data_IF_901795306513
#
_entry.id   IF_901795306513
#
_cell.length_a   1.000
_cell.length_b   1.000
_cell.length_c   1.000
_cell.angle_alpha   90.00
_cell.angle_beta   90.00
_cell.angle_gamma   90.00
#
_symmetry.space_group_name_H-M   'P 1'
#
loop_
_entity.id
_entity.type
_entity.pdbx_description
1 polymer ?
#
# COMPACT_ATOMS: atom_id res chain seq x y z
N UNK A 1 2.12 1.97 -15.71
CA UNK A 1 1.94 3.47 -15.46
C UNK A 1 1.83 3.74 -16.63
N UNK A 2 1.21 4.92 -16.48
CA UNK A 2 1.50 5.95 -17.95
C UNK A 2 2.30 6.91 -17.32
N UNK A 3 2.80 7.93 -18.12
CA UNK A 3 3.56 8.95 -17.65
C UNK A 3 3.14 9.74 -17.42
N UNK A 4 1.55 10.27 -17.64
CA UNK A 4 0.57 11.16 -16.79
C UNK A 4 0.06 10.84 -15.80
N UNK A 5 -0.31 9.28 -14.93
CA UNK A 5 -0.64 8.87 -14.06
C UNK A 5 0.90 9.24 -13.09
N UNK A 6 2.20 9.17 -13.41
CA UNK A 6 3.78 9.33 -12.63
C UNK A 6 3.12 11.12 -12.48
N UNK A 7 2.56 11.87 -12.95
CA UNK A 7 3.02 13.16 -13.08
C UNK A 7 1.67 13.39 -11.85
N UNK A 8 0.44 12.87 -12.09
CA UNK A 8 -0.47 13.20 -10.99
C UNK A 8 -0.22 12.19 -9.89
N UNK A 9 0.58 11.54 -10.27
CA UNK A 9 0.56 10.72 -8.92
C UNK A 9 1.63 11.62 -8.01
N UNK A 10 2.89 11.89 -8.57
CA UNK A 10 3.83 13.01 -7.81
C UNK A 10 3.15 14.29 -7.25
N UNK A 11 2.40 14.79 -8.06
CA UNK A 11 1.64 16.43 -7.63
C UNK A 11 0.75 15.48 -6.28
N UNK A 12 -0.64 14.59 -6.07
CA UNK A 12 -0.82 14.55 -4.79
C UNK A 12 0.04 14.44 -4.08
N UNK A 13 0.99 13.70 -4.38
CA UNK A 13 1.87 12.91 -3.24
C UNK A 13 2.61 14.39 -2.23
N UNK A 14 2.93 15.11 -2.77
CA UNK A 14 3.72 16.31 -2.62
C UNK A 14 2.45 17.20 -1.62
N UNK A 15 1.27 17.47 -2.40
CA UNK A 15 0.42 18.12 -1.78
C UNK A 15 -0.06 17.61 -0.56
N UNK A 16 -0.15 16.22 -0.50
CA UNK A 16 -0.81 15.49 0.73
C UNK A 16 0.37 15.53 1.88
N UNK A 17 2.04 15.71 1.36
CA UNK A 17 2.38 15.81 2.42
C UNK A 17 3.11 17.15 2.77
N UNK A 18 2.11 18.69 2.24
CA UNK A 18 2.48 19.44 2.84
C UNK A 18 3.45 20.35 2.14
N UNK A 19 3.70 19.64 0.62
CA UNK A 19 5.18 20.85 0.42
C UNK A 19 4.57 21.51 -0.50
N UNK A 20 5.05 22.95 -0.72
CA UNK A 20 4.73 23.89 -1.77
C UNK A 20 5.36 23.41 -3.33
N UNK A 21 4.55 23.73 -4.30
CA UNK A 21 4.92 23.48 -5.90
C UNK A 21 5.36 24.69 -5.89
N UNK A 22 6.57 25.53 -6.16
CA UNK A 22 7.11 26.48 -6.57
C UNK A 22 7.21 26.37 -8.01
N UNK A 23 7.16 25.61 -8.90
CA UNK A 23 7.37 26.07 -10.31
C UNK A 23 6.45 24.42 -11.09
N UNK A 24 5.34 24.70 -11.93
CA UNK A 24 5.01 23.57 -12.66
C UNK A 24 4.62 23.84 -13.95
N UNK A 25 5.24 22.94 -15.06
CA UNK A 25 5.17 23.18 -16.39
C UNK A 25 4.64 21.85 -17.30
N UNK A 26 4.38 21.96 -18.58
CA UNK A 26 3.69 20.38 -18.90
C UNK A 26 5.31 19.64 -18.53
N UNK A 27 5.18 18.50 -18.21
CA UNK A 27 6.10 17.51 -18.10
C UNK A 27 7.14 17.41 -17.35
N UNK A 28 6.75 18.41 -16.15
CA UNK A 28 7.95 19.14 -14.84
C UNK A 28 7.60 19.54 -13.86
N UNK A 29 8.04 19.18 -12.54
CA UNK A 29 7.32 19.70 -11.06
C UNK A 29 8.74 20.22 -10.67
N UNK A 30 8.65 21.46 -9.95
CA UNK A 30 9.56 21.35 -9.07
C UNK A 30 8.78 21.86 -7.37
N UNK A 31 9.44 21.23 -6.43
CA UNK A 31 8.52 20.95 -5.56
C UNK A 31 9.30 21.48 -3.90
N UNK A 32 9.54 22.49 -2.96
CA UNK A 32 9.75 22.63 -2.15
C UNK A 32 9.68 21.53 -1.36
N UNK A 33 10.30 21.23 -0.64
CA UNK A 33 10.43 19.75 0.48
C UNK A 33 9.98 20.32 2.23
N UNK A 34 9.11 19.67 2.60
CA UNK A 34 9.00 19.83 3.98
C UNK A 34 10.01 19.28 4.95
N UNK A 35 10.39 19.48 5.96
CA UNK A 35 11.32 19.15 6.72
C UNK A 35 11.62 17.26 7.08
N UNK A 36 10.49 17.25 6.92
CA UNK A 36 10.01 15.61 7.27
C UNK A 36 10.37 14.68 5.60
N UNK A 37 9.45 15.62 4.94
CA UNK A 37 9.47 14.96 3.34
C UNK A 37 11.26 14.67 2.99
N UNK A 38 11.90 15.99 3.22
CA UNK A 38 13.38 15.67 3.01
C UNK A 38 14.11 14.99 3.76
N UNK A 39 14.00 14.64 5.14
CA UNK A 39 14.27 13.20 5.98
C UNK A 39 14.36 11.94 5.26
N UNK A 40 13.12 11.91 4.54
CA UNK A 40 13.02 10.51 4.27
C UNK A 40 13.35 10.43 2.65
N UNK A 41 13.07 11.51 2.01
CA UNK A 41 13.31 11.50 0.50
C UNK A 41 15.00 11.74 -0.37
N UNK A 42 15.70 12.80 0.92
CA UNK A 42 17.20 13.18 0.61
C UNK A 42 18.06 12.57 1.75
N UNK A 43 18.85 11.60 1.28
CA UNK A 43 19.64 10.95 1.83
C UNK A 43 20.93 12.08 2.21
N UNK A 44 20.65 12.87 3.26
CA UNK A 44 21.75 13.40 3.94
C UNK A 44 21.12 13.85 5.62
N UNK A 45 21.41 12.38 6.36
CA UNK A 45 21.07 11.93 7.80
C UNK A 45 22.05 13.08 8.66
N UNK A 46 23.31 13.50 8.12
CA UNK A 46 24.38 14.10 8.77
C UNK A 46 23.84 16.03 8.55
N UNK A 47 23.16 15.76 7.81
CA UNK A 47 22.96 17.42 7.90
C UNK A 47 21.92 17.72 9.42
N UNK A 48 20.79 16.81 9.10
CA UNK A 48 19.94 17.19 9.97
C UNK A 48 20.49 16.84 11.32
N UNK A 49 21.32 15.79 11.88
CA UNK A 49 21.49 15.33 12.97
C UNK A 49 22.44 16.38 13.37
N UNK A 50 23.45 17.38 12.31
CA UNK A 50 24.14 18.72 12.93
C UNK A 50 23.64 19.41 13.28
N UNK A 51 22.28 19.97 12.31
CA UNK A 51 21.19 20.68 12.36
C UNK A 51 20.56 20.81 13.82
N UNK A 52 19.99 20.09 14.04
CA UNK A 52 19.37 19.79 15.76
C UNK A 52 20.27 19.56 16.38
N UNK A 53 21.45 19.52 16.35
CA UNK A 53 22.01 19.69 17.81
C UNK A 53 22.47 20.79 18.21
N UNK A 54 22.28 21.97 16.81
CA UNK A 54 23.16 23.26 16.86
C UNK A 54 22.10 24.10 16.87
N UNK A 55 20.80 23.71 16.84
CA UNK A 55 19.75 24.77 17.16
C UNK A 55 19.44 25.58 15.65
N UNK A 56 19.97 25.05 14.68
CA UNK A 56 20.32 25.65 13.11
C UNK A 56 18.62 26.03 12.66
N UNK A 57 18.49 26.79 11.43
CA UNK A 57 17.50 27.45 10.99
C UNK A 57 17.31 26.21 9.73
N UNK A 58 15.98 25.47 10.05
CA UNK A 58 16.13 24.18 8.86
C UNK A 58 15.88 25.02 7.26
N UNK A 59 16.58 24.24 6.19
CA UNK A 59 17.10 24.51 5.13
C UNK A 59 16.30 23.27 4.28
N UNK A 60 14.96 22.87 3.88
CA UNK A 60 14.71 21.40 3.21
C UNK A 60 15.37 22.07 1.94
N UNK A 61 15.58 20.79 1.12
CA UNK A 61 16.11 21.19 -0.31
C UNK A 61 15.00 20.95 -1.23
N UNK A 62 15.11 21.70 -2.70
CA UNK A 62 13.91 21.87 -3.36
C UNK A 62 14.43 20.53 -4.76
N UNK A 63 13.20 19.85 -5.11
CA UNK A 63 13.42 18.94 -5.98
C UNK A 63 12.57 19.45 -7.65
N UNK A 64 13.45 19.24 -8.55
CA UNK A 64 12.88 19.36 -9.75
C UNK A 64 12.51 17.95 -10.57
N UNK A 65 11.54 17.54 -10.99
CA UNK A 65 11.19 16.23 -10.91
C UNK A 65 10.48 16.57 -12.71
N UNK A 66 11.06 15.79 -13.57
CA UNK A 66 11.30 16.03 -15.16
C UNK A 66 9.89 14.36 -15.20
N UNK A 67 9.08 14.86 -15.58
CA UNK A 67 8.08 13.68 -15.69
C UNK A 67 7.81 13.69 -17.58
N UNK A 68 8.21 14.55 -18.32
CA UNK A 68 8.36 14.32 -19.56
C UNK A 68 8.96 15.40 -20.44
N UNK A 69 10.72 14.40 -20.62
CA UNK A 69 11.25 15.18 -21.47
C UNK A 69 10.84 15.95 -22.87
N UNK A 70 10.00 15.19 -23.51
CA UNK A 70 9.57 16.01 -25.02
C UNK A 70 8.87 17.28 -24.71
N UNK A 71 8.50 17.41 -23.04
CA UNK A 71 7.10 18.56 -23.39
C UNK A 71 7.70 19.54 -21.97
N UNK A 72 8.68 19.09 -21.10
CA UNK A 72 9.52 19.68 -20.23
C UNK A 72 10.52 21.03 -21.51
N UNK A 73 10.33 21.99 -20.51
CA UNK A 73 11.26 23.05 -21.07
C UNK A 73 12.76 22.52 -21.21
N UNK A 74 13.62 22.38 -22.11
CA UNK A 74 15.04 22.48 -22.46
C UNK A 74 16.24 22.73 -21.43
N UNK A 75 15.69 24.14 -20.84
CA UNK A 75 16.54 24.81 -19.65
C UNK A 75 16.38 24.13 -18.17
N UNK A 76 14.90 23.64 -18.03
CA UNK A 76 14.72 23.10 -16.65
C UNK A 76 15.64 21.66 -16.38
N UNK A 77 16.86 21.82 -15.66
CA UNK A 77 17.12 20.70 -14.94
C UNK A 77 16.42 19.88 -13.89
N UNK A 78 16.80 18.63 -13.59
CA UNK A 78 16.03 17.88 -12.78
C UNK A 78 15.78 16.34 -12.82
N UNK A 79 15.69 15.76 -11.79
CA UNK A 79 15.52 14.11 -12.11
C UNK A 79 14.58 14.09 -13.50
N UNK A 80 14.86 12.84 -13.74
CA UNK A 80 14.20 12.62 -15.26
C UNK A 80 13.23 11.23 -14.06
N UNK A 81 11.99 11.07 -14.18
CA UNK A 81 10.79 9.89 -13.26
C UNK A 81 9.86 9.45 -14.38
N UNK A 82 10.71 8.26 -14.29
CA UNK A 82 9.70 6.98 -15.31
C UNK A 82 9.64 6.39 -14.28
N UNK A 83 8.74 5.06 -14.39
CA UNK A 83 8.19 3.69 -14.12
C UNK A 83 9.20 3.32 -13.19
N UNK A 84 10.75 3.08 -13.77
CA UNK A 84 11.80 2.47 -13.40
C UNK A 84 13.08 2.92 -12.33
N UNK A 85 12.64 4.14 -12.34
CA UNK A 85 13.77 5.36 -11.44
C UNK A 85 13.61 5.22 -9.93
N UNK A 86 14.65 4.68 -9.47
CA UNK A 86 15.07 4.76 -8.28
C UNK A 86 14.23 5.50 -7.29
N UNK A 87 13.89 6.90 -7.33
CA UNK A 87 13.33 8.07 -7.14
C UNK A 87 11.73 7.73 -6.57
N UNK A 88 11.17 7.29 -7.42
CA UNK A 88 9.77 6.94 -8.18
C UNK A 88 9.15 5.81 -6.50
N UNK A 89 10.31 5.03 -7.07
CA UNK A 89 10.18 3.83 -6.16
C UNK A 89 10.17 4.02 -4.67
N UNK A 90 11.41 5.26 -4.14
CA UNK A 90 11.30 5.75 -2.70
C UNK A 90 10.37 6.71 -2.79
N UNK A 91 9.89 7.20 -3.60
CA UNK A 91 8.18 7.99 -3.11
C UNK A 91 7.14 7.04 -3.07
N UNK A 92 7.11 5.54 -3.99
CA UNK A 92 6.04 4.82 -3.52
C UNK A 92 6.40 4.18 -2.13
N UNK A 93 7.67 4.02 -1.83
CA UNK A 93 7.70 3.46 -0.02
C UNK A 93 7.19 4.38 0.79
N UNK A 94 8.21 5.79 0.59
CA UNK A 94 7.34 6.61 1.68
C UNK A 94 5.89 6.75 1.28
N UNK A 95 5.49 7.11 0.41
CA UNK A 95 3.81 6.89 0.39
C UNK A 95 3.29 5.63 1.67
N UNK A 96 3.33 4.54 0.79
CA UNK A 96 2.96 3.54 1.96
C UNK A 96 3.32 3.33 3.54
N UNK A 97 4.38 4.01 3.19
CA UNK A 97 5.29 4.05 5.00
C UNK A 97 4.16 5.06 5.67
N UNK A 98 3.65 6.52 5.05
CA UNK A 98 2.91 7.53 5.83
C UNK A 98 1.52 7.44 5.82
N UNK A 99 0.99 6.62 4.75
CA UNK A 99 -0.60 6.72 4.61
C UNK A 99 -0.94 4.68 4.99
N UNK A 100 0.12 4.18 5.88
CA UNK A 100 -0.33 2.80 6.33
C UNK A 100 -2.10 2.65 7.14
N UNK A 101 -2.48 3.65 7.82
CA UNK A 101 -3.59 3.54 8.64
C UNK A 101 -3.90 5.16 8.79
N UNK A 102 -5.15 5.15 8.97
CA UNK A 102 -6.11 6.66 9.37
C UNK A 102 -6.88 6.52 10.55
N UNK A 103 -7.60 7.73 10.80
CA UNK A 103 -8.89 7.71 11.36
C UNK A 103 -9.58 8.58 10.76
N UNK A 104 -11.00 8.56 10.71
CA UNK A 104 -11.84 9.43 10.33
C UNK A 104 -13.66 9.23 10.50
N UNK A 105 -13.80 10.49 10.60
CA UNK A 105 -15.60 10.21 10.84
C UNK A 105 -16.16 10.64 9.73
N UNK A 106 -17.55 10.22 9.87
CA UNK A 106 -18.67 10.49 9.15
C UNK A 106 -19.32 11.93 9.14
N UNK A 107 -18.58 13.12 8.35
CA UNK A 107 -19.36 14.26 8.65
C UNK A 107 -20.51 14.48 7.89
N UNK A 108 -21.34 14.40 8.91
CA UNK A 108 -22.91 14.88 8.48
C UNK A 108 -23.91 16.31 9.25
N UNK A 109 -24.63 16.97 8.36
CA UNK A 109 -25.22 18.36 9.08
C UNK A 109 -26.58 17.86 9.55
N UNK A 110 -26.12 17.63 10.88
CA UNK A 110 -27.33 17.97 11.72
C UNK A 110 -28.11 19.30 12.52
N UNK A 111 -29.34 18.78 12.21
CA UNK A 111 -29.96 20.31 13.55
C UNK A 111 -28.61 20.46 14.72
N UNK A 112 -29.03 21.67 15.01
CA UNK A 112 -28.36 21.65 16.91
C UNK A 112 -29.71 20.71 17.69
N UNK A 113 -28.89 19.93 18.77
CA UNK A 113 -29.90 19.33 19.53
C UNK A 113 -30.03 17.77 19.42
N UNK A 114 -29.70 17.50 18.61
CA UNK A 114 -30.21 16.07 18.30
C UNK A 114 -28.37 15.38 18.07
N UNK A 115 -28.27 14.66 19.38
CA UNK A 115 -26.72 13.83 19.35
C UNK A 115 -26.51 12.83 18.69
N UNK A 116 -25.42 12.68 17.24
CA UNK A 116 -25.71 11.21 16.59
C UNK A 116 -24.31 10.21 17.05
N UNK A 117 -24.90 9.17 17.12
CA UNK A 117 -24.03 8.01 17.65
C UNK A 117 -23.01 8.12 16.21
N UNK A 118 -21.73 7.40 16.60
CA UNK A 118 -20.93 7.10 15.44
C UNK A 118 -20.35 5.82 15.92
N UNK A 119 -20.48 4.64 15.38
CA UNK A 119 -20.19 3.69 15.33
C UNK A 119 -19.04 3.26 14.55
N UNK A 120 -17.64 2.38 15.85
CA UNK A 120 -16.32 2.28 14.92
C UNK A 120 -16.50 0.80 14.01
N UNK A 121 -15.65 1.28 13.00
CA UNK A 121 -15.37 0.51 11.81
C UNK A 121 -13.78 0.26 11.58
N UNK A 122 -13.03 -0.80 11.14
CA UNK A 122 -12.02 -1.07 10.53
C UNK A 122 -12.61 -1.52 9.54
N UNK A 123 -11.55 -0.48 8.54
CA UNK A 123 -11.66 -1.06 7.35
C UNK A 123 -10.14 -1.21 6.97
N UNK A 124 -9.72 -2.18 6.04
CA UNK A 124 -8.99 -3.00 5.77
C UNK A 124 -8.39 -3.25 4.23
N UNK A 125 -7.72 -2.69 3.72
CA UNK A 125 -7.35 -2.79 2.14
C UNK A 125 -6.48 -4.10 1.66
N UNK A 126 -6.80 -4.78 1.53
CA UNK A 126 -5.97 -6.18 1.26
C UNK A 126 -5.67 -7.09 -0.21
N UNK A 127 -4.41 -7.03 -0.06
CA UNK A 127 -4.03 -8.10 -1.41
C UNK A 127 -3.71 -9.50 -1.03
N UNK A 128 -4.42 -10.17 -1.88
CA UNK A 128 -4.25 -11.56 -2.34
C UNK A 128 -3.36 -11.71 -3.40
N UNK A 129 -2.44 -12.54 -2.88
CA UNK A 129 -1.00 -13.01 -4.11
C UNK A 129 -0.91 -14.88 -3.77
N UNK A 130 -1.92 -15.00 -5.25
CA UNK A 130 -2.17 -16.38 -5.63
C UNK A 130 -0.29 -16.36 -6.69
N UNK A 131 0.41 -17.33 -6.19
CA UNK A 131 1.87 -17.53 -6.60
C UNK A 131 2.20 -18.88 -6.64
N UNK A 132 2.86 -19.10 -7.59
CA UNK A 132 3.72 -20.43 -8.38
C UNK A 132 4.48 -19.92 -9.33
N UNK A 133 4.44 -20.80 -10.53
CA UNK A 133 4.91 -20.13 -11.99
C UNK A 133 4.41 -18.60 -12.46
N UNK A 134 3.22 -18.47 -12.11
CA UNK A 134 2.37 -17.58 -12.10
C UNK A 134 1.95 -16.80 -11.30
N UNK A 135 2.10 -15.26 -11.09
CA UNK A 135 1.22 -14.81 -9.88
C UNK A 135 -0.04 -13.82 -10.41
N UNK A 136 -1.23 -13.91 -9.70
CA UNK A 136 -1.97 -13.70 -9.67
C UNK A 136 -2.80 -12.58 -8.35
N UNK A 137 -2.62 -11.64 -8.55
CA UNK A 137 -3.17 -10.64 -7.31
C UNK A 137 -4.50 -9.88 -7.29
N UNK A 138 -5.26 -10.44 -6.13
CA UNK A 138 -7.09 -10.02 -6.22
C UNK A 138 -6.79 -9.05 -5.12
N UNK A 139 -7.27 -7.64 -4.92
CA UNK A 139 -7.28 -6.85 -3.66
C UNK A 139 -8.53 -6.78 -3.91
N UNK A 140 -8.59 -6.69 -2.02
CA UNK A 140 -9.98 -7.08 -1.22
C UNK A 140 -9.91 -5.63 -0.40
N UNK A 141 -11.09 -5.18 0.02
CA UNK A 141 -11.54 -4.24 0.99
C UNK A 141 -13.11 -4.54 1.80
N UNK A 142 -12.20 -5.07 2.99
CA UNK A 142 -13.18 -5.04 3.91
C UNK A 142 -13.27 -4.32 5.32
N UNK A 143 -14.63 -4.25 5.67
CA UNK A 143 -15.17 -3.24 6.98
C UNK A 143 -15.70 -3.64 8.01
N UNK A 144 -15.01 -4.23 9.13
CA UNK A 144 -15.30 -4.83 10.45
C UNK A 144 -15.90 -3.94 11.48
N UNK A 145 -17.20 -3.84 11.32
CA UNK A 145 -17.83 -3.04 12.56
C UNK A 145 -17.66 -3.52 13.91
N UNK A 146 -16.85 -2.59 14.69
CA UNK A 146 -15.99 -3.48 16.19
C UNK A 146 -17.37 -3.46 17.51
N UNK A 147 -18.56 -3.17 16.87
CA UNK A 147 -19.72 -3.41 18.19
C UNK A 147 -19.92 -4.95 17.86
N UNK A 148 -21.10 -5.10 16.55
CA UNK A 148 -21.41 -6.29 16.41
C UNK A 148 -20.76 -7.55 15.58
N UNK A 149 -19.70 -7.21 15.29
CA UNK A 149 -18.93 -7.82 14.15
C UNK A 149 -18.94 -7.94 12.64
N UNK A 150 -20.11 -7.32 12.48
CA UNK A 150 -20.54 -7.36 10.92
C UNK A 150 -19.21 -7.13 10.12
N UNK A 151 -19.40 -8.01 9.00
CA UNK A 151 -18.55 -7.29 7.86
C UNK A 151 -19.19 -7.37 6.40
N UNK A 152 -18.21 -6.46 6.06
CA UNK A 152 -19.02 -5.58 4.81
C UNK A 152 -17.73 -5.56 3.53
N UNK A 153 -18.49 -6.29 2.37
CA UNK A 153 -16.94 -6.28 1.50
C UNK A 153 -17.37 -4.98 0.44
N UNK A 154 -15.94 -4.66 -0.54
CA UNK A 154 -15.84 -3.48 -1.04
C UNK A 154 -16.49 -2.11 -0.30
N UNK A 155 -15.79 -2.11 1.14
CA UNK A 155 -16.28 -1.14 1.94
C UNK A 155 -15.18 -0.16 1.41
N UNK A 156 -13.95 0.26 0.99
CA UNK A 156 -13.59 1.28 0.18
C UNK A 156 -14.48 2.29 -0.50
N UNK A 157 -15.03 1.17 -1.68
CA UNK A 157 -16.00 2.13 -2.47
C UNK A 157 -16.98 2.94 -1.88
N UNK A 158 -18.19 1.77 -0.74
CA UNK A 158 -18.60 3.24 0.59
C UNK A 158 -18.34 4.33 1.01
N UNK A 159 -17.10 4.14 1.33
CA UNK A 159 -16.47 5.10 1.68
C UNK A 159 -16.32 6.85 0.76
N UNK A 160 -15.82 5.86 -0.37
CA UNK A 160 -15.36 7.68 -1.86
C UNK A 160 -16.67 7.55 -1.07
N UNK A 161 -17.82 7.38 -1.48
CA UNK A 161 -19.62 7.93 -1.25
C UNK A 161 -19.41 9.10 -0.17
N UNK A 162 -18.87 9.08 0.57
CA UNK A 162 -18.98 9.38 1.77
C UNK A 162 -18.02 11.14 2.36
N UNK A 163 -19.04 11.87 2.92
CA UNK A 163 -17.96 13.31 3.20
C UNK A 163 -17.15 12.71 4.57
N UNK A 164 -15.78 12.37 4.70
CA UNK A 164 -14.80 12.16 5.72
C UNK A 164 -14.08 12.87 6.48
N UNK A 165 -14.15 13.22 7.27
CA UNK A 165 -13.39 14.44 8.04
C UNK A 165 -12.36 13.46 9.18
N UNK A 166 -11.32 14.07 9.30
CA UNK A 166 -10.29 13.71 10.66
C UNK A 166 -10.88 14.19 11.64
N UNK A 167 -11.61 15.42 11.92
CA UNK A 167 -12.16 15.63 13.08
C UNK A 167 -13.58 15.30 13.63
N UNK A 168 -14.10 14.77 14.94
CA UNK A 168 -15.15 14.82 15.09
C UNK A 168 -16.19 15.78 14.74
N UNK A 169 -17.09 15.97 14.58
CA UNK A 169 -18.27 16.71 13.55
C UNK A 169 -19.01 17.01 14.78
N UNK A 170 -19.32 18.36 14.78
CA UNK A 170 -20.25 18.96 15.80
C UNK A 170 -21.40 18.28 16.15
N UNK A 171 -22.03 18.09 17.31
CA UNK A 171 -22.94 17.11 17.55
C UNK A 171 -22.98 15.76 17.76
N UNK A 172 -21.59 15.14 17.64
CA UNK A 172 -21.00 13.50 17.62
C UNK A 172 -20.46 13.12 18.75
N UNK A 173 -20.54 11.61 18.59
CA UNK A 173 -20.24 11.14 19.88
C UNK A 173 -19.60 9.52 19.43
N UNK A 174 -18.77 9.28 19.80
CA UNK A 174 -18.18 8.08 19.32
C UNK A 174 -18.78 6.97 20.06
N UNK A 175 -19.12 5.61 19.75
CA UNK A 175 -19.63 4.72 20.22
C UNK A 175 -17.87 3.86 20.95
N UNK A 176 -17.86 3.29 21.78
CA UNK A 176 -17.00 2.20 22.31
C UNK A 176 -16.58 1.05 21.01
N UNK A 177 -15.68 0.75 20.77
CA UNK A 177 -15.28 -0.78 20.24
C UNK A 177 -15.21 -1.70 20.98
N UNK A 178 -16.56 -3.08 21.23
CA UNK A 178 -16.53 -4.27 21.90
C UNK A 178 -15.07 -5.26 20.98
N UNK A 179 -15.12 -5.03 20.28
CA UNK A 179 -13.75 -5.80 19.72
C UNK A 179 -13.02 -5.35 19.03
N UNK A 180 -11.68 -5.27 19.61
CA UNK A 180 -10.44 -4.41 19.84
C UNK A 180 -10.04 -4.73 18.51
N UNK A 181 -9.49 -3.05 17.87
CA UNK A 181 -8.98 -3.43 16.32
C UNK A 181 -7.97 -4.74 15.94
N UNK A 182 -6.80 -5.07 17.30
CA UNK A 182 -6.48 -5.64 16.93
C UNK A 182 -6.76 -7.63 16.77
N UNK A 183 -7.70 -7.71 17.94
CA UNK A 183 -8.93 -9.05 17.07
C UNK A 183 -9.30 -8.70 15.94
N UNK A 184 -9.72 -7.40 15.37
CA UNK A 184 -10.99 -7.50 14.29
C UNK A 184 -9.72 -7.74 13.01
N UNK A 185 -8.58 -7.11 13.28
CA UNK A 185 -7.10 -7.94 11.90
C UNK A 185 -7.59 -9.58 12.10
N UNK A 186 -7.22 -10.15 13.04
CA UNK A 186 -7.79 -11.78 13.26
C UNK A 186 -8.71 -12.21 12.43
N UNK A 187 -10.06 -11.31 12.68
CA UNK A 187 -11.46 -11.63 12.23
C UNK A 187 -11.52 -11.77 10.79
N UNK A 188 -10.75 -10.41 10.25
CA UNK A 188 -10.95 -10.15 8.44
C UNK A 188 -9.93 -11.29 8.49
N UNK A 189 -8.87 -11.55 8.41
CA UNK A 189 -7.81 -12.57 8.05
C UNK A 189 -8.58 -14.13 7.79
N UNK A 190 -8.83 -14.51 9.16
CA UNK A 190 -9.91 -15.77 9.14
C UNK A 190 -10.93 -15.77 8.19
N UNK A 191 -12.03 -14.65 7.96
CA UNK A 191 -12.44 -14.87 6.72
C UNK A 191 -12.22 -14.44 5.83
N UNK A 192 -10.83 -13.94 5.20
CA UNK A 192 -10.30 -14.16 3.70
C UNK A 192 -9.75 -15.83 4.03
N UNK A 193 -8.77 -16.30 5.05
CA UNK A 193 -8.58 -17.71 4.90
C UNK A 193 -9.64 -18.73 4.34
N UNK A 194 -10.80 -18.26 4.77
CA UNK A 194 -12.13 -19.37 4.74
C UNK A 194 -12.81 -19.34 3.25
N UNK A 195 -12.49 -18.05 2.89
CA UNK A 195 -12.96 -17.88 1.83
C UNK A 195 -12.23 -18.55 0.41
N UNK A 196 -10.84 -18.14 0.61
CA UNK A 196 -9.63 -19.20 0.08
C UNK A 196 -9.93 -20.36 0.05
N UNK A 197 -10.23 -20.98 1.20
CA UNK A 197 -10.37 -22.41 1.53
C UNK A 197 -11.17 -23.18 0.62
N UNK A 198 -11.65 -22.33 0.21
CA UNK A 198 -13.36 -22.80 -0.41
C UNK A 198 -13.29 -22.48 -2.13
N UNK A 199 -12.30 -21.87 -2.22
CA UNK A 199 -12.13 -21.58 -4.17
C UNK A 199 -11.55 -22.97 -4.64
N UNK A 200 -11.51 -22.49 -5.84
CA UNK A 200 -10.82 -23.63 -6.92
C UNK A 200 -9.89 -23.65 -6.56
N UNK A 201 -9.05 -24.55 -6.55
CA UNK A 201 -7.46 -24.96 -6.16
C UNK A 201 -6.80 -25.49 -7.39
N UNK A 202 -7.40 -25.60 -8.59
CA UNK A 202 -6.73 -26.36 -9.86
C UNK A 202 -5.56 -25.64 -10.11
N UNK A 203 -5.49 -24.24 -10.16
CA UNK A 203 -3.78 -23.34 -10.15
C UNK A 203 -3.26 -24.15 -9.64
N UNK A 204 -3.38 -24.66 -8.39
CA UNK A 204 -1.95 -25.18 -7.44
C UNK A 204 -1.88 -26.70 -7.55
N UNK A 205 -3.24 -27.28 -8.05
CA UNK A 205 -2.46 -28.45 -8.57
C UNK A 205 -1.97 -29.02 -9.85
N UNK A 206 -2.11 -27.82 -11.02
CA UNK A 206 -1.05 -27.74 -12.47
C UNK A 206 -0.13 -27.49 -11.78
N UNK A 207 -0.03 -26.30 -10.62
CA UNK A 207 1.49 -25.91 -10.64
C UNK A 207 2.43 -27.35 -10.09
N UNK A 208 1.73 -28.11 -9.16
CA UNK A 208 2.11 -29.50 -8.51
C UNK A 208 2.79 -30.20 -10.02
N UNK A 209 2.12 -30.44 -10.71
CA UNK A 209 1.91 -31.41 -11.68
C UNK A 209 3.14 -31.12 -12.62
N UNK A 210 3.14 -29.54 -12.89
CA UNK A 210 4.40 -29.38 -13.39
C UNK A 210 5.58 -29.68 -12.81
N UNK A 211 5.65 -29.05 -11.73
CA UNK A 211 6.86 -29.20 -10.98
C UNK A 211 7.45 -30.49 -10.98
N UNK A 212 6.14 -31.80 -10.68
CA UNK A 212 6.49 -33.01 -10.56
C UNK A 212 7.37 -33.25 -12.03
N UNK A 213 7.12 -33.05 -13.08
CA UNK A 213 7.56 -32.96 -14.43
C UNK A 213 8.90 -32.61 -14.91
N UNK A 214 9.04 -31.21 -13.87
CA UNK A 214 10.14 -30.76 -14.42
C UNK A 214 11.44 -31.59 -13.44
N UNK A 215 11.11 -31.89 -12.14
CA UNK A 215 11.45 -32.66 -10.86
C UNK A 215 12.13 -33.96 -11.66
N UNK A 216 11.53 -34.41 -12.37
CA UNK A 216 11.79 -35.83 -12.89
C UNK A 216 12.90 -35.84 -14.12
N UNK A 217 12.66 -34.50 -15.03
CA UNK A 217 13.29 -33.96 -15.60
C UNK A 217 14.93 -33.71 -15.25
N UNK A 218 14.84 -33.35 -14.30
CA UNK A 218 16.13 -33.21 -13.34
C UNK A 218 16.54 -34.58 -12.70
N UNK A 219 15.99 -35.44 -11.46
CA UNK A 219 16.47 -36.63 -11.76
C UNK A 219 17.04 -37.21 -12.61
N UNK A 220 16.35 -37.23 -14.02
CA UNK A 220 16.79 -38.00 -15.18
C UNK A 220 18.49 -37.73 -15.41
N UNK A 221 18.60 -35.94 -15.45
CA UNK A 221 19.78 -35.55 -15.64
C UNK A 221 21.38 -36.06 -14.80
N UNK A 222 20.96 -36.21 -13.53
CA UNK A 222 21.59 -36.64 -12.59
C UNK A 222 21.80 -37.93 -12.10
N UNK A 223 20.91 -38.83 -13.01
CA UNK A 223 21.23 -40.32 -12.54
C UNK A 223 22.51 -41.01 -12.55
N UNK A 224 23.03 -40.52 -13.50
CA UNK A 224 24.93 -41.28 -13.28
C UNK A 224 25.49 -40.46 -12.82
N UNK A 225 25.01 -39.51 -12.17
CA UNK A 225 26.11 -38.87 -11.45
C UNK A 225 26.60 -39.59 -9.78
N UNK A 226 27.73 -40.08 -9.57
CA UNK A 226 28.49 -40.74 -8.33
C UNK A 226 28.08 -40.10 -6.87
N UNK A 227 28.13 -38.53 -7.01
CA UNK A 227 27.35 -37.36 -6.15
C UNK A 227 26.55 -36.47 -6.69
N UNK A 228 25.54 -36.22 -5.82
CA UNK A 228 24.67 -35.08 -5.86
C UNK A 228 25.10 -33.84 -5.76
N UNK A 229 25.55 -32.91 -6.33
CA UNK A 229 26.76 -31.91 -5.81
C UNK A 229 25.82 -30.81 -5.68
N UNK A 230 26.36 -30.08 -4.92
CA UNK A 230 25.47 -28.61 -4.91
C UNK A 230 24.91 -27.71 -6.11
N UNK A 231 25.53 -27.92 -6.98
CA UNK A 231 24.54 -28.01 -8.57
C UNK A 231 22.87 -28.53 -8.78
N UNK A 232 22.69 -29.51 -8.00
CA UNK A 232 21.74 -30.27 -8.37
C UNK A 232 20.43 -29.97 -6.94
N UNK A 233 20.98 -29.38 -5.80
CA UNK A 233 20.14 -29.15 -4.95
C UNK A 233 19.80 -27.60 -5.15
N UNK A 234 20.63 -26.64 -5.69
CA UNK A 234 20.34 -25.66 -6.24
C UNK A 234 19.03 -25.64 -7.39
N UNK A 235 19.60 -26.12 -8.25
CA UNK A 235 18.14 -26.37 -9.01
C UNK A 235 16.85 -26.99 -8.58
N UNK A 236 17.36 -27.53 -7.54
CA UNK A 236 15.65 -28.63 -7.06
C UNK A 236 15.16 -27.54 -6.02
N UNK A 237 15.70 -26.31 -5.33
CA UNK A 237 15.69 -25.51 -4.86
C UNK A 237 15.03 -24.19 -5.63
N UNK A 238 15.53 -23.82 -7.11
CA UNK A 238 14.37 -23.19 -8.13
C UNK A 238 13.46 -23.60 -8.41
N UNK A 239 13.37 -25.11 -8.85
CA UNK A 239 11.97 -25.48 -8.68
C UNK A 239 10.78 -25.53 -7.98
N UNK A 240 11.73 -25.49 -6.75
CA UNK A 240 10.69 -25.57 -5.32
C UNK A 240 10.22 -23.96 -5.61
N UNK A 241 11.20 -22.86 -5.50
CA UNK A 241 10.87 -21.78 -4.92
C UNK A 241 9.84 -21.21 -6.42
N UNK A 242 9.76 -21.46 -7.84
CA UNK A 242 9.18 -21.35 -9.15
C UNK A 242 7.73 -22.02 -9.14
N UNK A 243 7.43 -23.56 -8.18
CA UNK A 243 6.26 -24.12 -8.78
C UNK A 243 5.44 -24.25 -7.13
N UNK A 244 5.72 -23.99 -6.40
CA UNK A 244 5.19 -24.33 -4.75
C UNK A 244 4.39 -23.13 -5.00
N UNK A 245 3.00 -23.83 -4.37
CA UNK A 245 2.39 -23.05 -4.73
C UNK A 245 1.83 -22.46 -3.51
N UNK A 246 2.04 -20.92 -3.51
CA UNK A 246 1.88 -20.51 -2.03
C UNK A 246 0.65 -19.05 -2.28
N UNK A 247 -0.25 -19.01 -0.97
CA UNK A 247 -1.22 -17.91 -1.15
C UNK A 247 -0.36 -16.80 -0.04
N UNK A 248 -0.50 -15.67 -0.56
CA UNK A 248 0.45 -14.47 0.40
C UNK A 248 -0.59 -13.50 0.44
N UNK A 249 -1.14 -13.21 1.92
CA UNK A 249 -1.86 -11.92 2.44
C UNK A 249 -1.52 -10.83 2.69
N UNK A 250 -1.58 -9.79 2.08
CA UNK A 250 -0.83 -8.76 2.62
C UNK A 250 -1.80 -7.68 3.02
N UNK A 251 -1.95 -6.73 4.10
CA UNK A 251 -2.32 -5.95 4.51
C UNK A 251 -1.47 -4.19 3.87
N UNK A 252 -2.23 -3.76 2.60
CA UNK A 252 -1.79 -2.44 1.68
C UNK A 252 -1.95 -1.53 2.86
N UNK A 253 -3.43 -0.78 3.29
CA UNK A 253 -3.45 -0.14 4.36
C UNK A 253 -5.01 -0.44 5.07
N UNK A 254 -4.74 0.03 6.28
CA UNK A 254 -6.42 0.25 7.22
C UNK A 254 -6.36 1.72 7.90
N UNK A 255 -7.87 1.59 8.19
CA UNK A 255 -8.25 2.71 9.12
C UNK A 255 -9.14 2.27 10.24
N UNK A 256 -9.25 3.33 10.94
CA UNK A 256 -10.92 3.61 12.00
C UNK A 256 -11.71 4.47 11.23
N UNK A 257 -12.68 3.92 11.48
CA UNK A 257 -13.58 4.57 10.63
C UNK A 257 -14.82 4.92 11.61
N UNK A 258 -15.42 6.74 12.03
CA UNK A 258 -16.77 6.31 12.70
C UNK A 258 -17.62 6.98 12.30
N UNK A 259 -18.80 6.36 12.05
CA UNK A 259 -19.79 6.20 10.66
C UNK A 259 -21.07 6.12 11.73
N UNK A 260 -21.99 6.94 10.94
CA UNK A 260 -23.59 6.49 11.42
C UNK A 260 -24.17 5.53 11.15
N UNK A 261 -25.53 5.35 11.75
CA UNK A 261 -26.36 3.81 11.23
C UNK A 261 -26.67 3.24 10.14
N UNK A 262 -26.89 4.66 9.39
CA UNK A 262 -27.02 3.98 7.60
C UNK A 262 -26.06 4.20 6.63
N UNK A 263 -24.89 4.17 7.45
CA UNK A 263 -23.76 4.63 6.42
C UNK A 263 -22.98 3.61 5.60
N UNK A 264 -23.02 2.21 6.34
CA UNK A 264 -23.01 1.37 5.14
C UNK A 264 -23.37 0.13 5.69
#
# INVERSE_FOLDING_TARGET
MQQQEIHKFLERYFHANGCEITDKGPGYMTVQLTIDLDKELMNRPFYWHYLEKTGGIPNPMQLTLITNQQLAPPHIKGEVIHFGSPRLHQIFDSARNLAGYIRLYENHRQAPGKQVPLRPWLGMNIRVSYQCDRKRDVFKSIGLQLINGQMVESFHDRLLGMSLTPKIPDYSFTLSPLIMPGSGVFRVANFIKAEIEQEDHKWADEARKRWQKDLTLLEHFYEEAEEKGESYENEKTALQEQYEPKVNISIINGGLFYLTDNAV
#
